data_IF_305727193153
#
_entry.id   IF_305727193153
#
_cell.length_a   1.000
_cell.length_b   1.000
_cell.length_c   1.000
_cell.angle_alpha   90.00
_cell.angle_beta   90.00
_cell.angle_gamma   90.00
#
_symmetry.space_group_name_H-M   'P 1'
#
loop_
_entity.id
_entity.type
_entity.pdbx_description
1 polymer ?
#
# COMPACT_ATOMS: atom_id res chain seq x y z
N UNK A 1 15.00 26.83 -8.51
CA UNK A 1 16.41 26.70 -7.95
C UNK A 1 16.35 25.93 -6.87
N UNK A 2 17.01 25.05 -7.13
CA UNK A 2 17.26 24.17 -5.60
C UNK A 2 18.32 24.60 -4.78
N UNK A 3 17.73 25.22 -3.20
CA UNK A 3 18.67 25.53 -2.42
C UNK A 3 19.53 24.65 -1.57
N UNK A 4 20.76 25.34 -1.99
CA UNK A 4 22.31 24.16 -1.49
C UNK A 4 22.64 23.70 -0.30
N UNK A 5 21.29 23.52 0.61
CA UNK A 5 21.16 23.40 2.04
C UNK A 5 22.26 22.33 2.36
N UNK A 6 23.01 21.57 2.02
CA UNK A 6 24.02 20.23 2.86
C UNK A 6 25.20 21.07 3.24
N UNK A 7 25.45 22.99 2.63
CA UNK A 7 27.03 23.28 2.92
C UNK A 7 26.75 24.38 4.09
N UNK A 8 25.28 24.62 4.70
CA UNK A 8 24.42 25.10 5.49
C UNK A 8 25.04 24.64 6.85
N UNK A 9 24.70 23.52 6.85
CA UNK A 9 24.31 21.84 8.39
C UNK A 9 25.90 21.86 8.16
N UNK A 10 26.51 21.41 7.47
CA UNK A 10 28.17 21.36 7.91
C UNK A 10 28.46 22.48 8.61
N UNK A 11 28.28 23.46 7.97
CA UNK A 11 29.16 24.86 8.82
C UNK A 11 28.74 24.89 10.63
N UNK A 12 27.41 24.15 10.76
CA UNK A 12 26.65 24.56 12.37
C UNK A 12 27.09 23.01 12.79
N UNK A 13 27.06 22.42 12.27
CA UNK A 13 27.62 21.24 12.69
C UNK A 13 29.49 21.40 13.31
N UNK A 14 29.76 21.89 12.69
CA UNK A 14 31.62 21.76 12.60
C UNK A 14 31.62 23.16 13.78
N UNK A 15 30.81 23.65 14.05
CA UNK A 15 30.86 24.86 14.89
C UNK A 15 30.40 24.23 16.46
N UNK A 16 29.56 23.31 16.45
CA UNK A 16 29.32 22.54 17.54
C UNK A 16 30.34 21.85 18.47
N UNK A 17 30.82 20.92 17.74
CA UNK A 17 32.44 20.41 18.06
C UNK A 17 33.54 21.72 17.61
N UNK A 18 33.55 22.38 17.05
CA UNK A 18 34.78 23.76 17.27
C UNK A 18 34.81 23.99 18.76
N UNK A 19 33.48 24.31 19.20
CA UNK A 19 33.30 24.51 20.67
C UNK A 19 33.71 23.72 21.80
N UNK A 20 33.15 22.66 21.55
CA UNK A 20 33.94 21.56 22.67
C UNK A 20 35.45 21.31 22.39
N UNK A 21 35.99 21.32 21.15
CA UNK A 21 37.25 21.00 21.08
C UNK A 21 37.87 22.18 22.06
N UNK A 22 37.58 23.69 21.87
CA UNK A 22 38.43 24.63 22.68
C UNK A 22 38.32 24.61 24.15
N UNK A 23 36.80 23.84 24.39
CA UNK A 23 36.44 23.94 25.77
C UNK A 23 38.12 22.70 26.23
N UNK A 24 37.79 21.82 25.55
CA UNK A 24 38.75 20.25 26.20
C UNK A 24 40.19 21.17 25.89
N UNK A 25 40.81 21.98 25.23
CA UNK A 25 42.02 22.51 25.37
C UNK A 25 42.52 23.22 26.30
N UNK A 26 41.10 24.32 26.45
CA UNK A 26 41.35 25.31 27.54
C UNK A 26 41.03 24.79 28.97
N UNK A 27 40.32 23.85 28.82
CA UNK A 27 40.34 23.09 30.53
C UNK A 27 42.11 22.10 30.59
N UNK A 28 42.58 21.70 29.68
CA UNK A 28 43.82 21.08 29.26
C UNK A 28 44.63 22.16 29.91
N UNK A 29 45.01 23.35 28.85
CA UNK A 29 45.81 24.56 29.48
C UNK A 29 45.91 24.80 30.63
N UNK A 30 44.83 25.36 31.27
CA UNK A 30 44.57 25.36 32.57
C UNK A 30 44.96 24.31 33.53
N UNK A 31 44.31 23.34 33.79
CA UNK A 31 45.12 21.96 34.51
C UNK A 31 46.36 21.98 34.46
N UNK A 32 46.94 22.26 33.16
CA UNK A 32 48.61 22.13 32.77
C UNK A 32 49.26 23.32 33.68
N UNK A 33 48.93 24.34 33.70
CA UNK A 33 49.04 25.71 34.11
C UNK A 33 49.00 25.54 35.76
N UNK A 34 48.42 25.55 36.38
CA UNK A 34 47.92 24.83 37.62
C UNK A 34 49.15 23.63 38.35
N UNK A 35 48.78 22.57 37.71
CA UNK A 35 49.71 21.73 37.66
C UNK A 35 51.61 22.32 37.57
N UNK A 36 51.69 22.87 36.62
CA UNK A 36 53.00 23.82 36.74
C UNK A 36 53.21 24.61 37.96
N UNK A 37 52.10 25.46 38.26
CA UNK A 37 52.62 26.40 39.75
C UNK A 37 52.57 25.16 40.98
N UNK A 38 51.91 24.38 41.10
CA UNK A 38 52.19 23.80 42.39
C UNK A 38 53.43 22.98 42.29
N UNK A 39 54.08 22.81 41.46
CA UNK A 39 55.43 21.99 41.02
C UNK A 39 56.31 23.06 41.38
N UNK A 40 56.61 24.55 40.72
CA UNK A 40 56.75 25.15 41.15
C UNK A 40 56.95 25.81 42.84
N UNK A 41 55.88 25.58 42.88
CA UNK A 41 56.11 25.99 44.67
C UNK A 41 56.82 24.81 45.61
N UNK A 42 56.38 23.41 44.78
CA UNK A 42 57.09 22.46 45.97
C UNK A 42 58.84 22.92 45.41
N UNK A 43 59.60 22.80 44.32
CA UNK A 43 60.75 23.20 43.89
C UNK A 43 61.39 24.38 44.78
N UNK A 44 60.31 25.47 45.17
CA UNK A 44 60.82 26.71 45.97
C UNK A 44 61.19 26.48 47.25
N UNK A 45 60.12 25.29 48.06
CA UNK A 45 60.00 24.70 49.12
C UNK A 45 61.38 23.41 49.65
N UNK A 46 61.80 23.12 48.55
CA UNK A 46 62.51 21.94 48.64
C UNK A 46 63.94 22.81 48.52
N UNK A 47 64.09 23.91 47.87
CA UNK A 47 65.00 25.02 47.45
C UNK A 47 65.40 25.80 48.82
N UNK A 48 64.32 26.01 49.40
CA UNK A 48 64.53 26.70 51.00
C UNK A 48 65.27 25.96 51.87
N UNK A 49 64.80 24.71 52.06
CA UNK A 49 65.39 23.40 52.80
C UNK A 49 66.66 23.55 52.47
N UNK A 50 67.14 23.32 51.39
CA UNK A 50 68.56 22.97 51.07
C UNK A 50 69.49 24.01 51.44
N UNK A 51 68.41 25.72 51.26
CA UNK A 51 69.53 26.34 51.84
C UNK A 51 70.32 26.12 53.76
N UNK A 52 69.27 25.15 54.31
CA UNK A 52 69.58 25.30 55.91
C UNK A 52 70.64 23.48 56.00
N UNK A 53 71.82 23.68 56.24
CA UNK A 53 72.47 22.33 56.20
C UNK A 53 72.10 21.19 57.31
N UNK A 54 71.68 20.57 55.55
CA UNK A 54 71.20 18.97 56.57
C UNK A 54 72.01 17.98 55.01
N UNK A 55 72.08 16.76 55.54
CA UNK A 55 72.70 15.65 55.01
C UNK A 55 71.98 15.72 53.52
N UNK A 56 72.78 15.14 52.33
CA UNK A 56 72.49 14.97 51.30
C UNK A 56 71.57 13.50 51.12
N UNK A 57 71.34 12.46 51.97
CA UNK A 57 70.87 11.50 51.98
C UNK A 57 69.10 11.28 52.53
N UNK A 58 69.54 12.34 53.54
CA UNK A 58 67.87 12.70 54.43
C UNK A 58 66.99 13.65 53.13
N UNK A 59 67.77 14.33 52.49
CA UNK A 59 67.05 15.14 51.72
C UNK A 59 65.91 15.01 50.59
N UNK A 60 66.30 13.85 49.66
CA UNK A 60 66.16 13.01 48.69
C UNK A 60 65.03 12.45 49.19
N UNK A 61 64.84 11.39 50.74
CA UNK A 61 63.58 10.94 51.15
C UNK A 61 62.35 12.57 51.54
N UNK A 62 62.91 13.14 52.22
CA UNK A 62 61.56 14.34 52.63
C UNK A 62 61.46 15.13 51.17
N UNK A 63 61.88 15.35 50.34
CA UNK A 63 60.86 16.20 48.94
C UNK A 63 60.18 14.56 48.40
N UNK A 64 60.46 13.69 48.73
CA UNK A 64 60.08 12.52 47.63
C UNK A 64 58.74 12.37 48.42
N UNK A 65 58.36 12.43 50.01
CA UNK A 65 57.49 12.05 50.71
C UNK A 65 56.61 13.54 50.53
N UNK A 66 56.88 15.02 50.51
CA UNK A 66 56.36 16.01 50.09
C UNK A 66 55.39 16.08 48.92
N UNK A 67 55.91 15.21 47.74
CA UNK A 67 55.59 15.11 46.54
C UNK A 67 54.55 14.14 46.47
N UNK A 68 54.32 13.04 47.42
CA UNK A 68 53.63 11.98 47.46
C UNK A 68 52.26 12.68 48.42
N UNK A 69 52.18 13.79 49.49
CA UNK A 69 51.07 13.81 50.49
C UNK A 69 51.28 15.50 49.48
N UNK A 70 51.69 15.81 48.75
CA UNK A 70 50.91 16.69 47.89
C UNK A 70 49.57 16.22 46.63
N UNK A 71 50.09 14.98 46.18
CA UNK A 71 49.46 14.38 45.38
C UNK A 71 47.98 13.73 46.05
N UNK A 72 47.81 13.66 47.85
CA UNK A 72 47.32 13.47 48.10
C UNK A 72 46.07 14.39 48.64
N UNK A 73 46.42 15.85 48.69
CA UNK A 73 45.38 17.07 48.75
C UNK A 73 44.96 17.55 47.50
N UNK A 74 44.97 16.74 46.77
CA UNK A 74 44.34 17.22 45.54
C UNK A 74 42.91 16.39 45.20
N UNK A 75 41.64 17.54 45.29
CA UNK A 75 40.47 16.43 44.82
C UNK A 75 40.21 15.69 44.22
N UNK A 76 39.90 14.62 44.94
CA UNK A 76 40.00 13.45 43.96
C UNK A 76 39.68 13.22 42.07
N UNK A 77 38.73 14.36 42.29
CA UNK A 77 38.58 14.92 40.49
C UNK A 77 39.45 14.68 39.63
N UNK A 78 40.29 15.89 40.35
CA UNK A 78 41.74 16.11 39.48
C UNK A 78 42.73 14.89 39.06
N UNK A 79 42.56 14.32 39.73
CA UNK A 79 43.38 12.54 39.15
C UNK A 79 42.72 11.83 37.93
N UNK A 80 41.48 12.14 37.72
CA UNK A 80 40.58 11.42 36.47
C UNK A 80 40.76 12.18 36.00
N UNK A 81 41.13 13.85 35.60
CA UNK A 81 41.29 14.95 34.65
C UNK A 81 43.12 15.22 34.55
N UNK A 82 43.80 14.35 35.23
CA UNK A 82 45.40 14.96 35.61
C UNK A 82 45.98 13.99 34.65
N UNK A 83 47.20 14.61 34.26
CA UNK A 83 48.31 13.75 33.16
C UNK A 83 48.60 12.96 33.39
N UNK A 84 48.98 11.37 32.91
CA UNK A 84 48.47 11.34 32.07
C UNK A 84 47.19 10.37 31.57
N UNK A 85 46.88 10.12 32.10
CA UNK A 85 45.11 9.11 32.23
C UNK A 85 43.79 10.29 31.88
N UNK A 86 43.83 11.35 32.34
CA UNK A 86 43.11 12.27 32.18
C UNK A 86 42.79 12.49 30.28
N UNK A 87 43.42 12.38 29.32
CA UNK A 87 43.46 12.38 27.86
C UNK A 87 42.69 11.69 27.56
N UNK A 88 42.87 10.25 27.93
CA UNK A 88 41.97 8.94 27.46
C UNK A 88 40.50 8.93 28.11
N UNK A 89 40.20 9.71 28.87
CA UNK A 89 39.00 10.19 29.36
C UNK A 89 38.34 11.01 28.70
N UNK A 90 38.85 11.85 28.45
CA UNK A 90 38.60 12.85 27.46
C UNK A 90 38.01 12.45 26.14
N UNK A 91 38.76 11.63 25.98
CA UNK A 91 38.90 10.68 24.04
C UNK A 91 38.07 10.51 23.75
N UNK A 92 37.39 9.16 25.42
CA UNK A 92 36.50 8.02 25.10
C UNK A 92 35.17 8.69 25.55
N UNK A 93 35.07 10.22 26.19
CA UNK A 93 33.80 10.89 26.13
C UNK A 93 33.15 11.64 24.98
N UNK A 94 34.43 12.53 24.14
CA UNK A 94 34.36 12.59 22.66
C UNK A 94 33.53 11.63 21.92
N UNK A 95 34.70 10.85 21.66
CA UNK A 95 33.86 9.28 20.80
C UNK A 95 32.56 9.10 21.26
N UNK A 96 32.00 8.73 22.52
CA UNK A 96 30.73 8.46 22.61
C UNK A 96 29.33 9.22 22.53
N UNK A 97 30.24 10.72 22.64
CA UNK A 97 29.14 12.02 22.30
C UNK A 97 28.99 11.55 20.16
N UNK A 98 29.85 11.50 19.84
CA UNK A 98 30.04 11.67 18.28
C UNK A 98 29.15 10.39 17.89
N UNK A 99 29.16 9.13 18.62
CA UNK A 99 28.67 8.19 18.22
C UNK A 99 26.97 8.41 18.08
N UNK A 100 26.80 9.45 19.61
CA UNK A 100 25.32 8.86 20.46
C UNK A 100 24.67 10.39 18.78
N UNK A 101 25.11 11.13 18.38
CA UNK A 101 24.87 12.30 17.26
C UNK A 101 24.82 11.58 16.18
N UNK A 102 25.93 10.84 15.58
CA UNK A 102 25.67 9.25 14.45
C UNK A 102 24.28 8.61 14.44
N UNK A 103 24.40 8.13 15.85
CA UNK A 103 23.06 7.74 16.24
C UNK A 103 21.47 8.30 15.81
N UNK A 104 21.66 8.96 16.46
CA UNK A 104 20.55 9.82 16.14
C UNK A 104 19.65 10.12 14.73
N UNK A 105 21.18 10.74 14.41
CA UNK A 105 20.71 11.32 12.51
C UNK A 105 20.73 9.92 12.04
N UNK A 106 21.34 8.57 12.09
CA UNK A 106 20.70 7.46 11.65
C UNK A 106 19.51 7.27 11.92
N UNK A 107 18.60 7.09 13.17
CA UNK A 107 17.47 6.61 13.36
C UNK A 107 16.89 7.66 12.55
N UNK A 108 17.18 8.89 12.41
CA UNK A 108 15.76 10.05 11.80
C UNK A 108 16.01 9.21 10.34
N UNK A 109 17.29 9.23 9.59
CA UNK A 109 17.22 8.78 8.05
C UNK A 109 17.02 7.22 8.40
N UNK A 110 16.40 6.28 9.34
CA UNK A 110 15.96 4.70 9.66
C UNK A 110 14.34 5.31 9.39
N UNK A 111 13.87 6.85 9.63
CA UNK A 111 12.38 6.83 9.79
C UNK A 111 11.66 7.61 8.48
N UNK A 112 12.51 8.23 7.92
CA UNK A 112 12.52 8.79 6.69
C UNK A 112 12.64 7.97 5.67
N UNK A 113 13.34 7.15 5.28
CA UNK A 113 13.27 5.37 4.50
C UNK A 113 11.96 4.72 4.54
N UNK A 114 12.01 4.20 6.03
CA UNK A 114 10.92 4.16 6.38
C UNK A 114 9.19 4.27 5.77
N UNK A 115 9.58 6.13 6.01
CA UNK A 115 8.28 6.74 5.61
C UNK A 115 8.20 6.71 3.75
N UNK A 116 9.23 7.08 2.99
CA UNK A 116 9.59 7.24 2.05
C UNK A 116 8.80 5.56 1.55
N UNK A 117 9.43 4.49 2.13
CA UNK A 117 9.22 3.11 1.08
C UNK A 117 7.10 3.38 1.67
N UNK A 118 6.93 3.43 2.88
CA UNK A 118 5.22 3.53 2.65
C UNK A 118 4.61 4.26 1.43
N UNK A 119 5.16 5.64 1.47
CA UNK A 119 4.59 6.40 0.26
C UNK A 119 4.68 5.96 -0.95
N UNK A 120 5.90 5.35 -1.31
CA UNK A 120 6.11 4.70 -2.62
C UNK A 120 5.08 3.25 -2.99
N UNK A 121 4.85 2.59 -1.51
CA UNK A 121 3.83 1.39 -1.76
C UNK A 121 2.81 1.63 -1.83
N UNK A 122 2.05 3.36 -0.94
CA UNK A 122 0.91 3.60 -1.66
C UNK A 122 0.75 4.17 -3.13
N UNK A 123 1.76 4.85 -3.25
CA UNK A 123 1.75 5.06 -4.88
C UNK A 123 1.39 4.23 -5.71
N UNK A 124 2.53 2.80 -5.68
CA UNK A 124 1.72 1.72 -6.73
C UNK A 124 0.82 1.46 -6.42
N UNK A 125 -0.11 0.93 -5.52
CA UNK A 125 -1.17 0.63 -4.88
C UNK A 125 -2.54 1.60 -5.73
N UNK A 126 -2.18 3.07 -5.79
CA UNK A 126 -3.14 4.02 -6.63
C UNK A 126 -2.99 3.83 -7.89
N UNK A 127 -1.82 3.41 -8.79
CA UNK A 127 -1.61 3.09 -9.78
C UNK A 127 -1.84 1.73 -10.35
N UNK A 128 -1.91 0.75 -9.41
CA UNK A 128 -2.46 -0.39 -9.75
C UNK A 128 -4.09 -0.32 -10.06
N UNK A 129 -4.64 0.76 -9.10
CA UNK A 129 -6.19 0.84 -8.82
C UNK A 129 -6.41 1.50 -10.12
N UNK A 130 -5.76 2.49 -10.65
CA UNK A 130 -5.89 3.04 -11.84
C UNK A 130 -5.81 2.17 -13.22
N UNK A 131 -4.46 1.12 -13.52
CA UNK A 131 -4.35 0.91 -14.54
C UNK A 131 -5.08 -0.46 -14.71
N UNK A 132 -6.10 -1.10 -13.30
CA UNK A 132 -6.53 -2.45 -13.36
C UNK A 132 -7.75 -2.76 -14.54
N UNK A 133 -7.46 -3.59 -15.00
CA UNK A 133 -8.87 -4.01 -16.03
C UNK A 133 -9.98 -3.99 -15.02
N UNK A 134 -11.24 -3.81 -16.10
CA UNK A 134 -12.25 -3.35 -15.47
C UNK A 134 -13.27 -4.02 -16.66
N UNK A 135 -13.54 -5.42 -16.01
CA UNK A 135 -14.80 -6.17 -17.19
C UNK A 135 -16.36 -5.54 -16.68
N UNK A 136 -16.74 -5.34 -17.61
CA UNK A 136 -18.39 -5.25 -17.19
C UNK A 136 -18.94 -6.40 -18.14
N UNK A 137 -20.44 -6.86 -18.00
CA UNK A 137 -21.59 -7.22 -18.15
C UNK A 137 -22.61 -6.72 -19.09
N UNK A 138 -22.52 -6.37 -20.61
CA UNK A 138 -23.53 -5.75 -21.52
C UNK A 138 -24.64 -7.21 -21.77
N UNK A 139 -26.13 -6.96 -21.33
CA UNK A 139 -26.97 -7.78 -21.96
C UNK A 139 -27.85 -7.36 -23.13
N UNK A 140 -27.92 -7.76 -24.38
CA UNK A 140 -28.66 -7.91 -25.54
C UNK A 140 -29.73 -8.06 -25.43
N UNK A 141 -30.77 -7.89 -26.66
CA UNK A 141 -31.77 -7.78 -26.54
C UNK A 141 -32.35 -9.32 -26.29
N UNK A 142 -33.51 -9.72 -26.01
CA UNK A 142 -34.14 -10.96 -25.79
C UNK A 142 -34.89 -11.31 -27.01
N UNK A 143 -34.13 -12.03 -28.12
CA UNK A 143 -34.57 -12.27 -29.53
C UNK A 143 -34.95 -13.86 -29.60
N UNK A 144 -36.08 -13.87 -30.25
CA UNK A 144 -36.86 -15.29 -30.35
C UNK A 144 -36.76 -15.48 -31.78
N UNK A 145 -36.17 -16.86 -31.92
CA UNK A 145 -35.66 -17.09 -33.49
C UNK A 145 -36.81 -18.55 -33.20
N UNK A 146 -37.77 -18.65 -34.65
CA UNK A 146 -37.73 -19.68 -35.23
C UNK A 146 -37.31 -20.48 -35.57
N UNK A 147 -37.43 -22.12 -35.49
CA UNK A 147 -36.72 -23.21 -36.08
C UNK A 147 -37.57 -23.64 -37.25
N UNK A 148 -36.96 -23.35 -38.19
CA UNK A 148 -37.99 -23.99 -39.63
C UNK A 148 -37.97 -25.59 -39.56
N UNK A 149 -37.03 -25.92 -39.11
CA UNK A 149 -36.99 -27.51 -38.83
C UNK A 149 -37.85 -28.47 -37.81
N UNK A 150 -38.55 -27.31 -36.83
CA UNK A 150 -39.17 -28.04 -35.99
C UNK A 150 -40.72 -27.35 -35.75
N UNK A 151 -41.71 -28.01 -36.34
CA UNK A 151 -43.49 -27.21 -36.06
C UNK A 151 -43.46 -26.39 -35.08
N UNK A 152 -43.63 -25.44 -35.65
CA UNK A 152 -43.58 -23.96 -34.60
C UNK A 152 -42.86 -23.90 -33.24
N UNK A 153 -41.60 -24.72 -33.30
CA UNK A 153 -40.75 -24.16 -31.98
C UNK A 153 -40.40 -23.10 -32.55
N UNK A 154 -40.05 -22.30 -31.11
CA UNK A 154 -39.18 -20.79 -30.90
C UNK A 154 -37.84 -21.01 -29.94
N UNK A 155 -37.05 -20.54 -29.99
CA UNK A 155 -35.71 -20.82 -29.00
C UNK A 155 -35.81 -18.99 -28.83
N UNK A 156 -35.53 -18.70 -27.26
CA UNK A 156 -34.72 -17.53 -26.97
C UNK A 156 -33.42 -17.23 -26.52
N UNK A 157 -33.03 -16.36 -27.52
CA UNK A 157 -31.75 -16.17 -27.48
C UNK A 157 -31.33 -15.20 -27.23
N UNK A 158 -30.41 -15.18 -25.72
CA UNK A 158 -29.99 -13.56 -25.20
C UNK A 158 -28.18 -13.60 -25.43
N UNK A 159 -28.11 -12.37 -26.39
CA UNK A 159 -27.05 -12.16 -25.99
C UNK A 159 -25.90 -11.19 -25.07
N UNK A 160 -24.93 -11.75 -24.84
CA UNK A 160 -24.34 -11.30 -23.76
C UNK A 160 -22.83 -10.55 -23.42
N UNK A 161 -22.29 -9.80 -24.07
CA UNK A 161 -20.93 -8.86 -24.15
C UNK A 161 -20.61 -8.88 -23.15
N UNK A 162 -19.23 -9.27 -22.91
CA UNK A 162 -18.04 -8.76 -22.02
C UNK A 162 -17.19 -7.82 -22.65
N UNK A 163 -17.42 -6.79 -22.07
CA UNK A 163 -16.14 -5.75 -22.14
C UNK A 163 -15.14 -5.30 -21.57
N UNK A 164 -14.23 -5.22 -21.71
CA UNK A 164 -13.40 -4.10 -20.58
C UNK A 164 -12.91 -2.86 -21.37
N UNK A 165 -13.04 -2.06 -19.95
CA UNK A 165 -12.98 -0.54 -20.24
C UNK A 165 -12.29 -0.28 -19.42
N UNK A 166 -11.11 -0.65 -18.80
CA UNK A 166 -10.08 -0.60 -17.83
C UNK A 166 -8.44 -0.32 -19.03
N UNK A 167 -7.59 0.03 -18.74
CA UNK A 167 -6.53 -0.14 -19.36
C UNK A 167 -5.43 -1.10 -19.34
N UNK A 168 -6.08 -2.03 -18.55
CA UNK A 168 -5.34 -3.55 -18.94
C UNK A 168 -6.00 -4.84 -19.33
N UNK A 169 -5.01 -5.24 -19.84
CA UNK A 169 -6.05 -7.14 -20.17
C UNK A 169 -6.94 -7.08 -19.18
N UNK A 170 -7.64 -8.37 -19.65
CA UNK A 170 -8.84 -8.99 -18.50
C UNK A 170 -8.20 -10.33 -19.18
N UNK A 171 -7.72 -11.69 -18.29
CA UNK A 171 -7.59 -12.76 -18.24
C UNK A 171 -9.25 -13.60 -17.80
N UNK A 172 -10.22 -13.86 -18.64
CA UNK A 172 -11.28 -14.68 -18.14
C UNK A 172 -10.73 -15.79 -17.99
N UNK A 173 -10.59 -16.07 -16.80
CA UNK A 173 -10.78 -17.72 -15.90
C UNK A 173 -11.71 -18.27 -16.26
N UNK A 174 -13.08 -17.70 -16.02
CA UNK A 174 -14.27 -18.54 -16.10
C UNK A 174 -15.29 -17.15 -16.47
N UNK A 175 -16.34 -18.41 -17.30
CA UNK A 175 -17.47 -17.38 -17.46
C UNK A 175 -18.50 -18.75 -17.40
N UNK A 176 -19.36 -18.14 -16.54
CA UNK A 176 -20.99 -18.69 -16.90
C UNK A 176 -22.20 -18.17 -16.91
N UNK A 177 -23.29 -18.89 -17.27
CA UNK A 177 -24.45 -17.94 -17.24
C UNK A 177 -26.14 -18.93 -17.33
N UNK A 178 -26.79 -18.45 -17.16
CA UNK A 178 -27.87 -19.48 -16.89
C UNK A 178 -28.95 -18.32 -17.41
N UNK A 179 -30.38 -18.75 -17.81
CA UNK A 179 -31.38 -18.19 -18.16
C UNK A 179 -32.37 -19.47 -18.01
N UNK A 180 -33.40 -18.83 -17.46
CA UNK A 180 -34.92 -19.30 -16.76
C UNK A 180 -35.87 -18.28 -16.55
N UNK A 181 -37.46 -19.00 -16.61
CA UNK A 181 -38.56 -18.85 -17.44
C UNK A 181 -39.09 -19.49 -15.67
N UNK A 182 -39.44 -17.98 -15.03
CA UNK A 182 -40.57 -18.77 -13.97
C UNK A 182 -41.70 -18.00 -13.50
N UNK A 183 -42.79 -18.11 -12.92
CA UNK A 183 -43.81 -17.40 -12.64
C UNK A 183 -43.82 -16.55 -11.29
N UNK A 184 -42.51 -16.14 -10.93
CA UNK A 184 -41.93 -15.39 -9.56
C UNK A 184 -41.00 -14.25 -10.43
N UNK A 185 -41.21 -13.35 -10.22
CA UNK A 185 -40.01 -11.95 -10.42
C UNK A 185 -39.11 -12.13 -9.55
N UNK A 186 -39.22 -13.20 -8.39
CA UNK A 186 -38.21 -13.04 -7.17
C UNK A 186 -37.31 -14.18 -7.92
N UNK A 187 -35.94 -14.09 -7.43
CA UNK A 187 -34.81 -14.78 -8.08
C UNK A 187 -34.90 -16.28 -7.56
N UNK A 188 -34.45 -17.02 -8.38
CA UNK A 188 -34.42 -18.56 -7.88
C UNK A 188 -33.53 -18.25 -6.94
N UNK A 189 -33.31 -19.30 -6.00
CA UNK A 189 -31.88 -19.39 -5.51
C UNK A 189 -31.31 -20.17 -6.15
N UNK A 190 -30.14 -19.74 -7.31
CA UNK A 190 -29.76 -20.52 -8.00
C UNK A 190 -28.34 -20.84 -7.83
N UNK A 191 -28.42 -21.71 -7.31
CA UNK A 191 -26.37 -22.17 -7.55
C UNK A 191 -25.80 -21.77 -8.92
N UNK A 192 -24.96 -20.88 -9.10
CA UNK A 192 -24.34 -20.35 -10.27
C UNK A 192 -23.59 -21.63 -10.84
N UNK A 193 -24.38 -21.91 -12.40
CA UNK A 193 -23.77 -23.09 -13.21
C UNK A 193 -22.28 -23.47 -12.87
N UNK A 194 -22.03 -24.49 -12.92
CA UNK A 194 -20.14 -24.64 -13.34
C UNK A 194 -19.60 -24.07 -14.04
N UNK A 195 -18.73 -23.94 -14.03
CA UNK A 195 -17.37 -23.14 -15.19
C UNK A 195 -17.77 -23.96 -16.85
N UNK A 196 -18.49 -23.14 -17.36
CA UNK A 196 -18.04 -23.78 -19.06
C UNK A 196 -17.12 -22.59 -19.38
N UNK A 197 -15.92 -23.26 -19.67
CA UNK A 197 -15.06 -23.49 -20.59
C UNK A 197 -13.38 -22.68 -20.76
N UNK A 198 -12.26 -23.05 -21.17
CA UNK A 198 -10.91 -22.31 -20.88
C UNK A 198 -10.85 -20.70 -21.59
N UNK A 199 -10.58 -19.84 -21.24
CA UNK A 199 -9.49 -18.60 -21.70
C UNK A 199 -10.09 -18.00 -23.01
N UNK A 200 -10.68 -16.77 -23.40
CA UNK A 200 -10.94 -15.84 -24.05
C UNK A 200 -10.06 -14.50 -23.12
N UNK A 201 -8.79 -13.93 -23.78
CA UNK A 201 -8.32 -12.56 -23.28
C UNK A 201 -9.29 -11.96 -23.85
N UNK A 202 -9.23 -10.64 -23.21
CA UNK A 202 -9.92 -9.14 -23.12
C UNK A 202 -8.78 -8.05 -23.30
N UNK A 203 -8.59 -7.93 -24.38
CA UNK A 203 -7.72 -6.65 -24.43
C UNK A 203 -8.55 -5.51 -23.84
N UNK A 204 -7.94 -4.49 -23.34
CA UNK A 204 -8.25 -3.20 -23.45
C UNK A 204 -8.74 -2.69 -25.18
N UNK A 205 -10.12 -1.61 -25.03
CA UNK A 205 -10.18 -1.14 -26.67
C UNK A 205 -10.49 -2.16 -27.41
N UNK A 206 -10.29 -3.24 -27.15
CA UNK A 206 -10.95 -4.28 -28.67
C UNK A 206 -12.38 -4.63 -28.72
N UNK A 207 -13.52 -4.91 -29.72
CA UNK A 207 -14.51 -5.42 -29.70
C UNK A 207 -14.73 -6.20 -28.60
N UNK A 208 -16.54 -6.12 -27.78
CA UNK A 208 -16.36 -7.41 -26.59
C UNK A 208 -16.60 -8.19 -26.96
N UNK A 209 -15.97 -9.23 -26.30
CA UNK A 209 -16.34 -10.36 -26.15
C UNK A 209 -17.84 -10.82 -26.11
N UNK A 210 -18.63 -11.40 -27.13
CA UNK A 210 -20.19 -11.65 -27.31
C UNK A 210 -19.90 -13.29 -26.84
N UNK A 211 -20.77 -13.58 -26.16
CA UNK A 211 -21.20 -14.78 -25.67
C UNK A 211 -22.67 -15.03 -25.92
N UNK A 212 -23.54 -16.03 -26.75
CA UNK A 212 -24.68 -16.23 -26.66
C UNK A 212 -25.44 -17.28 -25.73
N UNK A 213 -26.09 -17.06 -25.14
CA UNK A 213 -26.67 -18.11 -24.18
C UNK A 213 -28.23 -18.25 -24.62
N UNK A 214 -28.09 -19.38 -25.53
CA UNK A 214 -28.74 -20.58 -26.42
C UNK A 214 -30.05 -20.85 -25.36
N UNK A 215 -31.44 -20.70 -24.98
CA UNK A 215 -31.86 -21.23 -23.79
C UNK A 215 -32.86 -22.26 -24.71
N UNK A 216 -33.21 -23.19 -24.82
CA UNK A 216 -34.07 -24.21 -25.17
C UNK A 216 -35.14 -24.52 -24.42
N UNK A 217 -36.01 -23.31 -25.04
CA UNK A 217 -37.49 -23.77 -23.84
C UNK A 217 -38.32 -23.77 -25.79
N UNK A 218 -39.40 -24.99 -25.40
CA UNK A 218 -40.32 -24.55 -26.56
C UNK A 218 -41.12 -23.24 -26.04
N UNK A 219 -40.81 -22.35 -26.55
CA UNK A 219 -41.19 -21.27 -26.41
C UNK A 219 -42.72 -21.35 -27.06
N UNK A 220 -43.57 -22.03 -27.48
CA UNK A 220 -44.64 -21.46 -27.83
C UNK A 220 -45.21 -20.29 -27.72
N UNK A 221 -46.15 -19.57 -28.71
CA UNK A 221 -47.05 -18.25 -28.38
C UNK A 221 -47.17 -17.91 -27.12
N UNK A 222 -47.76 -19.21 -26.53
CA UNK A 222 -48.48 -18.84 -25.23
C UNK A 222 -47.30 -18.58 -23.96
N UNK A 223 -45.89 -18.43 -24.38
CA UNK A 223 -44.93 -18.69 -23.46
C UNK A 223 -44.76 -16.89 -23.66
N UNK A 224 -44.69 -16.45 -24.84
CA UNK A 224 -44.12 -15.12 -25.77
C UNK A 224 -44.95 -14.14 -25.03
N UNK A 225 -46.99 -14.55 -25.16
CA UNK A 225 -47.69 -13.73 -24.42
C UNK A 225 -47.72 -13.69 -22.85
N UNK A 226 -47.43 -14.56 -22.17
CA UNK A 226 -47.07 -14.41 -20.66
C UNK A 226 -46.07 -14.04 -20.44
N UNK A 227 -45.13 -13.63 -21.26
CA UNK A 227 -43.71 -12.68 -20.73
C UNK A 227 -44.27 -11.21 -20.92
N UNK A 228 -44.75 -10.73 -22.69
CA UNK A 228 -45.03 -9.48 -22.67
C UNK A 228 -46.33 -9.45 -21.32
N UNK A 229 -47.76 -10.26 -21.05
CA UNK A 229 -48.11 -9.78 -20.02
C UNK A 229 -47.81 -9.97 -18.52
N UNK A 230 -46.38 -9.94 -18.41
CA UNK A 230 -46.16 -10.24 -17.20
C UNK A 230 -46.12 -11.23 -16.42
N UNK A 231 -47.20 -12.75 -16.92
CA UNK A 231 -47.10 -13.62 -16.13
C UNK A 231 -46.32 -14.48 -15.91
N UNK A 232 -45.38 -14.48 -16.82
CA UNK A 232 -44.12 -14.99 -16.51
C UNK A 232 -42.40 -13.96 -16.40
N UNK A 233 -41.87 -14.65 -16.18
CA UNK A 233 -40.57 -13.68 -15.83
C UNK A 233 -39.30 -14.78 -16.18
N UNK A 234 -39.04 -13.40 -17.15
CA UNK A 234 -37.17 -14.22 -17.82
C UNK A 234 -36.06 -13.61 -17.08
N UNK A 235 -35.90 -14.99 -16.17
CA UNK A 235 -34.07 -14.57 -15.48
C UNK A 235 -33.09 -15.00 -16.43
N UNK A 236 -32.20 -13.78 -16.22
CA UNK A 236 -30.44 -14.11 -16.72
C UNK A 236 -29.95 -13.79 -16.02
N UNK A 237 -29.28 -15.07 -15.16
CA UNK A 237 -27.80 -14.64 -14.33
C UNK A 237 -26.62 -15.48 -14.04
N UNK A 238 -25.67 -14.84 -13.79
CA UNK A 238 -24.65 -15.75 -14.24
C UNK A 238 -23.26 -14.99 -12.77
N UNK A 239 -21.79 -15.62 -13.28
CA UNK A 239 -20.86 -14.94 -13.38
C UNK A 239 -19.59 -15.00 -14.18
N UNK A 240 -18.47 -14.13 -14.15
CA UNK A 240 -17.37 -13.62 -14.48
C UNK A 240 -16.07 -14.21 -13.77
N UNK A 241 -15.37 -14.40 -13.87
CA UNK A 241 -14.28 -14.81 -13.05
C UNK A 241 -12.94 -14.13 -14.14
N UNK A 242 -12.09 -13.48 -13.54
CA UNK A 242 -10.92 -13.01 -14.22
C UNK A 242 -9.64 -12.47 -13.48
N UNK A 243 -8.96 -12.81 -14.22
CA UNK A 243 -7.40 -12.19 -13.40
C UNK A 243 -7.37 -10.66 -14.11
N UNK A 244 -6.37 -9.82 -13.58
CA UNK A 244 -5.89 -8.59 -14.49
C UNK A 244 -3.91 -9.25 -14.46
N UNK A 245 -3.63 -7.93 -15.16
CA UNK A 245 -1.99 -8.17 -15.16
C UNK A 245 -1.07 -8.09 -14.16
N UNK A 246 -1.84 -7.51 -12.80
CA UNK A 246 -1.24 -7.71 -11.44
C UNK A 246 -1.70 -9.58 -10.71
N UNK A 247 -2.29 -10.18 -11.47
CA UNK A 247 -2.71 -11.43 -11.18
C UNK A 247 -3.63 -11.88 -10.04
N UNK A 248 -4.17 -10.39 -9.83
CA UNK A 248 -5.49 -10.44 -8.33
C UNK A 248 -6.69 -11.27 -9.17
N UNK A 249 -7.41 -12.00 -8.83
CA UNK A 249 -8.46 -12.75 -9.10
C UNK A 249 -9.75 -11.56 -8.63
N UNK A 250 -10.77 -11.14 -9.83
CA UNK A 250 -11.84 -10.90 -9.59
C UNK A 250 -12.98 -11.78 -10.16
N UNK A 251 -14.10 -11.50 -9.80
CA UNK A 251 -15.54 -11.98 -10.49
C UNK A 251 -16.44 -11.03 -9.91
N UNK A 252 -17.43 -10.93 -11.09
CA UNK A 252 -18.48 -10.27 -11.89
C UNK A 252 -19.39 -11.12 -11.72
N UNK A 253 -20.98 -10.57 -10.42
CA UNK A 253 -21.90 -11.36 -10.71
C UNK A 253 -22.64 -10.28 -11.18
N UNK A 254 -23.90 -11.09 -12.05
CA UNK A 254 -24.70 -10.44 -12.73
C UNK A 254 -25.81 -11.01 -12.65
N UNK A 255 -27.56 -10.46 -12.08
CA UNK A 255 -28.59 -10.74 -12.39
C UNK A 255 -29.88 -9.81 -13.11
N UNK A 256 -30.27 -10.04 -14.02
CA UNK A 256 -30.97 -9.53 -14.62
C UNK A 256 -32.48 -10.03 -14.29
N UNK A 257 -33.74 -9.58 -14.74
CA UNK A 257 -35.05 -9.44 -14.81
C UNK A 257 -35.56 -8.97 -16.37
N UNK A 258 -36.03 -9.40 -17.17
CA UNK A 258 -36.79 -9.26 -18.23
C UNK A 258 -37.88 -8.41 -17.39
N UNK A 259 -38.19 -7.38 -17.97
CA UNK A 259 -39.61 -6.52 -17.47
C UNK A 259 -40.13 -6.06 -18.72
N UNK A 260 -41.19 -6.58 -19.17
CA UNK A 260 -42.09 -6.22 -20.29
C UNK A 260 -42.41 -4.34 -20.31
N UNK A 261 -42.13 -3.84 -21.15
CA UNK A 261 -41.81 -2.38 -21.29
C UNK A 261 -42.78 -2.03 -22.79
N UNK A 262 -44.27 -1.58 -22.36
CA UNK A 262 -44.96 -1.20 -23.59
C UNK A 262 -44.64 -0.13 -24.16
N UNK A 263 -43.50 1.17 -23.68
CA UNK A 263 -43.73 2.01 -23.93
C UNK A 263 -43.24 2.04 -25.59
N UNK A 264 -44.25 2.45 -26.54
CA UNK A 264 -43.58 2.62 -27.85
C UNK A 264 -44.70 1.54 -28.41
N UNK A 265 -45.03 0.75 -28.14
CA UNK A 265 -46.15 -0.50 -28.87
C UNK A 265 -47.43 0.45 -29.43
N UNK A 266 -47.41 0.93 -30.31
CA UNK A 266 -48.85 1.76 -30.79
C UNK A 266 -50.17 1.19 -30.46
N UNK A 267 -50.50 1.49 -29.93
CA UNK A 267 -51.99 0.96 -29.21
C UNK A 267 -52.71 0.09 -31.17
N UNK A 268 -52.41 0.30 -32.04
CA UNK A 268 -53.35 -0.60 -33.23
C UNK A 268 -52.56 -2.09 -33.10
N UNK A 269 -51.32 -2.55 -32.40
CA UNK A 269 -51.08 -3.82 -32.32
C UNK A 269 -51.55 -4.57 -31.22
N UNK A 270 -52.40 -3.70 -30.28
CA UNK A 270 -52.54 -4.25 -28.92
C UNK A 270 -54.43 -4.68 -29.28
N UNK A 271 -54.62 -4.79 -30.04
CA UNK A 271 -56.13 -5.23 -30.98
C UNK A 271 -56.02 -6.36 -31.32
N UNK A 272 -54.78 -7.35 -31.71
CA UNK A 272 -54.66 -8.66 -32.56
C UNK A 272 -53.85 -9.04 -30.98
N UNK A 273 -54.55 -10.20 -30.55
CA UNK A 273 -53.95 -11.50 -30.19
C UNK A 273 -52.46 -12.15 -31.00
N UNK A 274 -52.85 -12.00 -32.22
CA UNK A 274 -51.35 -12.59 -32.78
C UNK A 274 -50.17 -11.51 -32.59
N UNK A 275 -50.51 -10.26 -32.44
CA UNK A 275 -49.17 -9.65 -32.62
C UNK A 275 -48.33 -9.36 -30.97
N UNK A 276 -48.84 -9.82 -30.13
CA UNK A 276 -47.94 -10.27 -28.62
C UNK A 276 -47.50 -11.99 -28.86
N UNK A 277 -47.57 -12.69 -29.56
CA UNK A 277 -47.47 -14.13 -29.31
C UNK A 277 -45.91 -13.96 -31.08
N UNK A 278 -45.59 -12.99 -31.51
CA UNK A 278 -44.44 -13.06 -32.32
C UNK A 278 -43.16 -12.33 -31.59
N UNK A 279 -43.04 -11.22 -31.15
CA UNK A 279 -42.33 -10.26 -30.49
C UNK A 279 -42.09 -9.76 -29.34
N UNK A 280 -41.18 -10.54 -28.19
CA UNK A 280 -40.87 -9.76 -26.87
C UNK A 280 -40.95 -8.44 -26.63
N UNK A 281 -41.45 -7.61 -26.03
CA UNK A 281 -41.54 -5.99 -25.90
C UNK A 281 -40.90 -6.02 -24.21
N UNK A 282 -39.26 -5.30 -24.27
CA UNK A 282 -39.57 -5.06 -22.49
C UNK A 282 -37.73 -5.26 -23.23
N UNK A 283 -37.35 -4.95 -21.29
CA UNK A 283 -35.82 -4.31 -21.07
C UNK A 283 -35.31 -5.00 -20.15
N UNK A 284 -34.14 -5.64 -20.10
CA UNK A 284 -33.56 -6.25 -18.96
C UNK A 284 -33.44 -5.19 -18.04
N UNK A 285 -33.90 -5.22 -16.35
CA UNK A 285 -33.30 -4.74 -15.58
C UNK A 285 -32.62 -5.68 -14.45
N UNK A 286 -31.47 -4.77 -13.62
CA UNK A 286 -30.75 -5.29 -13.39
C UNK A 286 -31.31 -5.92 -11.63
N UNK A 287 -31.66 -6.99 -11.23
CA UNK A 287 -32.59 -7.80 -10.25
C UNK A 287 -31.13 -8.62 -9.09
N UNK A 288 -32.01 -8.49 -7.84
CA UNK A 288 -31.51 -9.02 -6.63
C UNK A 288 -30.36 -8.09 -5.90
N UNK A 289 -29.86 -8.41 -4.67
CA UNK A 289 -29.01 -7.38 -3.38
C UNK A 289 -27.74 -7.25 -4.44
N UNK A 290 -27.44 -5.84 -3.95
CA UNK A 290 -25.82 -5.31 -4.92
C UNK A 290 -24.57 -6.52 -4.94
N UNK A 291 -24.87 -7.16 -3.62
CA UNK A 291 -23.88 -8.51 -3.81
C UNK A 291 -23.52 -9.49 -5.25
N UNK A 292 -25.09 -9.58 -5.68
CA UNK A 292 -25.15 -10.13 -6.40
C UNK A 292 -25.04 -9.48 -8.21
N UNK A 293 -24.87 -8.16 -8.22
CA UNK A 293 -24.39 -8.00 -9.42
C UNK A 293 -23.28 -6.51 -8.85
N UNK A 294 -22.19 -6.92 -8.49
CA UNK A 294 -21.06 -6.68 -7.70
C UNK A 294 -20.22 -6.88 -7.95
N UNK A 295 -18.78 -6.45 -8.67
CA UNK A 295 -17.62 -6.82 -8.42
C UNK A 295 -16.72 -6.92 -7.10
N UNK A 296 -16.75 -8.03 -7.24
CA UNK A 296 -16.11 -8.40 -5.52
C UNK A 296 -14.83 -8.60 -6.14
N UNK A 297 -14.05 -7.62 -5.55
CA UNK A 297 -12.94 -6.99 -4.92
C UNK A 297 -12.59 -5.00 -5.29
N UNK A 298 -13.38 -4.54 -3.84
CA UNK A 298 -12.89 -3.26 -4.49
C UNK A 298 -11.91 -2.60 -3.40
N UNK A 299 -10.96 -3.76 -2.84
CA UNK A 299 -9.80 -3.18 -2.28
C UNK A 299 -8.51 -3.19 -2.92
#
# INVERSE_FOLDING_TARGET
MPYNSPIMLKRLLSWKYGIAVVLILGCSIYVSRQDQKTRDQYETKCNQIRAVTVSPATHQEDCDKGAEDAARHLPRWYRVFGWPEGITTWAILLTLLVIADQTAETKRAAIATEDAAKATMDSVEVIKRKEKARVKVRIGELEVVKVETMNDSYFAVVKVELFNFGETKAFIANSCGDFSITRSDKPHAAKFPEPLTSEPVIHATEKPLEKKFPFFCDTGHDIIRSLNTGELFAHLYGMVSYTDVFEAPRVIRFRYLWTPNMHGVQLRSLISKDALSHSLYGEWKQHGDEQDNYDSNPN
#
